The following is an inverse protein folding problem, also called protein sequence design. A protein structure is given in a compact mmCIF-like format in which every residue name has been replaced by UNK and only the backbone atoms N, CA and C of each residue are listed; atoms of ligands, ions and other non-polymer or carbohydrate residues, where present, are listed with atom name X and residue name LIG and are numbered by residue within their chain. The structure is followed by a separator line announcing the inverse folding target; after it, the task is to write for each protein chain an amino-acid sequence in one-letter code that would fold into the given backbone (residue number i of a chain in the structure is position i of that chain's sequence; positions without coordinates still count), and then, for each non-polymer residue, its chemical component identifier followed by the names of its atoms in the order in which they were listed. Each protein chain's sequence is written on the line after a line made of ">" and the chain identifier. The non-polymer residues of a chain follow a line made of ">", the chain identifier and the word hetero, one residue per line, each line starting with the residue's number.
data_IF_322350037840
#
_entry.id   IF_322350037840
#
_cell.length_a   1.000
_cell.length_b   1.000
_cell.length_c   1.000
_cell.angle_alpha   90.00
_cell.angle_beta   90.00
_cell.angle_gamma   90.00
#
_symmetry.space_group_name_H-M   'P 1'
#
loop_
_entity.id
_entity.type
_entity.pdbx_description
1 polymer ?
#
# COMPACT_ATOMS: atom_id res chain seq x y z
N UNK A 1 -16.47 18.07 -24.31
CA UNK A 1 -16.56 16.27 -24.03
C UNK A 1 -15.50 16.10 -24.52
N UNK A 2 -14.02 15.63 -23.77
CA UNK A 2 -14.44 14.26 -22.81
C UNK A 2 -13.03 14.61 -22.37
N UNK A 3 -13.45 14.67 -20.85
CA UNK A 3 -12.52 14.28 -19.95
C UNK A 3 -13.07 12.77 -19.52
N UNK A 4 -12.17 11.89 -20.38
CA UNK A 4 -13.12 10.53 -20.28
C UNK A 4 -11.99 10.08 -19.00
N UNK A 5 -11.79 9.83 -18.11
CA UNK A 5 -10.75 9.47 -17.41
C UNK A 5 -11.60 7.58 -16.98
N UNK A 6 -10.89 7.17 -18.00
CA UNK A 6 -11.60 5.70 -18.19
C UNK A 6 -10.41 5.01 -16.90
N UNK A 7 -11.65 4.74 -16.09
CA UNK A 7 -10.71 3.99 -14.83
C UNK A 7 -10.67 2.80 -15.44
N UNK A 8 -8.98 2.47 -16.82
CA UNK A 8 -8.41 1.16 -16.69
C UNK A 8 -9.10 0.36 -18.13
N UNK A 9 -9.19 0.22 -18.77
CA UNK A 9 -8.42 -0.54 -19.84
C UNK A 9 -6.99 -0.98 -19.97
N UNK A 10 -6.88 -1.58 -19.23
CA UNK A 10 -5.41 -2.17 -18.48
C UNK A 10 -5.80 -3.62 -19.18
N UNK A 11 -5.09 -3.55 -20.96
CA UNK A 11 -4.93 -5.06 -20.92
C UNK A 11 -3.41 -4.89 -20.32
N UNK A 12 -3.14 -5.69 -19.40
CA UNK A 12 -2.17 -6.14 -19.27
C UNK A 12 -1.04 -7.21 -20.26
N UNK A 13 -0.12 -6.54 -20.44
CA UNK A 13 0.52 -7.51 -21.25
C UNK A 13 0.92 -9.17 -20.59
N UNK A 14 0.38 -9.29 -21.55
CA UNK A 14 -0.19 -11.52 -20.83
C UNK A 14 0.98 -11.42 -20.59
N UNK A 15 0.74 -11.85 -19.06
CA UNK A 15 1.05 -12.88 -17.78
C UNK A 15 -0.01 -13.35 -17.68
N UNK A 16 -0.05 -14.50 -18.86
CA UNK A 16 -0.96 -15.49 -18.57
C UNK A 16 -0.54 -16.78 -17.55
N UNK A 17 0.08 -16.13 -16.54
CA UNK A 17 0.91 -16.78 -15.41
C UNK A 17 -0.04 -16.53 -14.36
N UNK A 18 -0.41 -17.23 -13.48
CA UNK A 18 -1.29 -16.92 -11.97
C UNK A 18 0.09 -17.15 -10.68
N UNK A 19 0.48 -16.18 -10.53
CA UNK A 19 1.86 -15.74 -9.89
C UNK A 19 1.25 -16.28 -7.99
N UNK A 20 1.95 -17.52 -7.66
CA UNK A 20 1.61 -18.21 -6.62
C UNK A 20 2.97 -18.27 -5.14
N UNK A 21 3.73 -17.87 -5.67
CA UNK A 21 5.19 -17.70 -4.78
C UNK A 21 5.78 -16.50 -4.55
N UNK A 22 6.23 -16.31 -3.71
CA UNK A 22 6.80 -14.91 -3.20
C UNK A 22 8.23 -14.79 -3.72
N UNK A 23 8.77 -15.74 -4.13
CA UNK A 23 10.31 -15.78 -4.76
C UNK A 23 9.76 -15.06 -6.90
N UNK A 24 9.23 -15.70 -7.08
CA UNK A 24 8.54 -15.51 -8.90
C UNK A 24 8.36 -13.89 -8.36
N UNK A 25 7.68 -13.36 -7.49
CA UNK A 25 7.43 -11.89 -7.39
C UNK A 25 8.67 -10.94 -7.19
N UNK A 26 9.52 -11.49 -6.86
CA UNK A 26 11.42 -10.33 -6.35
C UNK A 26 11.64 -10.80 -7.49
N UNK A 27 11.68 -11.78 -8.54
CA UNK A 27 12.47 -12.05 -9.61
C UNK A 27 11.82 -10.86 -10.59
N UNK A 28 10.87 -11.16 -10.61
CA UNK A 28 9.96 -10.48 -12.21
C UNK A 28 10.22 -8.76 -11.70
N UNK A 29 10.53 -8.29 -10.10
CA UNK A 29 10.94 -6.90 -9.69
C UNK A 29 12.03 -6.71 -10.37
N UNK A 30 12.83 -7.39 -9.90
CA UNK A 30 14.54 -7.61 -10.31
C UNK A 30 14.66 -7.59 -11.32
N UNK A 31 14.64 -8.30 -11.96
CA UNK A 31 14.39 -8.60 -13.67
C UNK A 31 14.02 -6.91 -14.26
N UNK A 32 12.56 -6.14 -14.01
CA UNK A 32 12.06 -5.19 -14.76
C UNK A 32 12.77 -4.16 -13.80
N UNK A 33 13.82 -4.21 -12.92
CA UNK A 33 15.06 -2.86 -11.98
C UNK A 33 15.64 -2.69 -13.17
N UNK A 34 16.41 -3.91 -13.42
CA UNK A 34 17.95 -4.62 -13.95
C UNK A 34 17.28 -3.68 -15.40
N UNK A 35 16.50 -3.95 -15.97
CA UNK A 35 15.85 -3.43 -17.91
C UNK A 35 15.69 -1.89 -17.43
N UNK A 36 15.22 -1.12 -16.58
CA UNK A 36 15.21 0.11 -16.19
C UNK A 36 16.96 0.65 -16.11
N UNK A 37 17.95 -0.07 -15.62
CA UNK A 37 18.77 0.60 -15.00
C UNK A 37 19.45 0.55 -16.56
N UNK A 38 19.57 -0.03 -16.99
CA UNK A 38 20.57 -0.41 -18.68
C UNK A 38 19.11 0.19 -19.67
N UNK A 39 18.53 1.41 -19.04
CA UNK A 39 17.86 2.64 -19.50
C UNK A 39 16.78 2.44 -20.71
N UNK A 40 16.05 0.93 -20.90
CA UNK A 40 14.99 0.90 -21.11
C UNK A 40 13.71 1.06 -20.86
N UNK A 41 12.97 2.05 -21.33
CA UNK A 41 11.40 2.62 -21.43
C UNK A 41 10.73 1.72 -21.11
N UNK A 42 9.83 1.63 -19.58
CA UNK A 42 9.28 0.40 -19.59
C UNK A 42 8.11 0.72 -19.37
N UNK A 43 6.51 0.23 -20.12
CA UNK A 43 5.26 0.50 -19.76
C UNK A 43 5.45 0.14 -18.33
N UNK A 44 3.60 1.14 -17.55
CA UNK A 44 3.19 0.83 -15.95
C UNK A 44 3.31 -0.37 -15.93
N UNK A 45 3.52 -0.88 -14.59
CA UNK A 45 3.62 -2.03 -14.12
C UNK A 45 2.69 -2.40 -12.67
N UNK A 46 1.71 -2.77 -13.15
CA UNK A 46 0.56 -2.53 -12.04
C UNK A 46 0.48 -4.44 -11.64
N UNK A 47 0.96 -4.69 -10.05
CA UNK A 47 0.96 -5.44 -9.20
C UNK A 47 -0.40 -5.53 -8.59
N UNK A 48 -1.44 -6.19 -8.27
CA UNK A 48 -3.23 -6.57 -7.81
C UNK A 48 -2.50 -8.08 -6.71
N UNK A 49 -2.84 -7.53 -5.23
CA UNK A 49 -2.85 -9.32 -4.39
C UNK A 49 -3.72 -9.14 -3.54
N UNK A 50 -4.59 -9.93 -4.22
CA UNK A 50 -6.20 -10.31 -2.97
C UNK A 50 -5.44 -10.95 -1.82
N UNK A 51 -6.77 -10.80 -1.20
CA UNK A 51 -6.92 -11.17 -0.02
C UNK A 51 -5.75 -11.05 1.04
N UNK A 52 -4.91 -10.23 0.42
CA UNK A 52 -3.51 -9.25 1.24
C UNK A 52 -3.42 -9.68 2.99
N UNK A 53 -4.28 -9.55 3.27
CA UNK A 53 -5.03 -9.85 5.19
C UNK A 53 -4.82 -11.44 5.32
N UNK A 54 -5.07 -12.47 4.63
CA UNK A 54 -4.50 -13.25 5.11
C UNK A 54 -2.92 -14.24 4.77
N UNK A 55 -2.54 -13.36 3.79
CA UNK A 55 -1.18 -13.20 3.51
C UNK A 55 -0.06 -12.62 4.90
N UNK A 56 -0.99 -11.52 5.22
CA UNK A 56 -0.30 -10.95 5.95
C UNK A 56 -0.81 -10.83 7.85
N UNK A 57 -1.51 -11.56 8.39
CA UNK A 57 -1.67 -11.33 10.03
C UNK A 57 -1.75 -12.52 10.42
N UNK A 58 -0.64 -13.36 10.27
CA UNK A 58 -0.50 -14.91 10.65
C UNK A 58 0.06 -14.82 12.14
N UNK A 59 -0.79 -14.21 13.54
CA UNK A 59 -0.28 -14.56 14.80
C UNK A 59 1.02 -15.26 14.75
N UNK A 60 1.89 -15.05 15.00
CA UNK A 60 2.92 -15.42 16.29
C UNK A 60 4.19 -15.83 15.14
N UNK A 61 4.55 -15.75 13.56
CA UNK A 61 5.08 -15.78 12.73
C UNK A 61 5.27 -14.70 11.65
N UNK A 62 4.66 -13.29 12.32
CA UNK A 62 4.19 -12.53 11.46
C UNK A 62 5.34 -11.41 11.27
N UNK A 63 6.76 -11.33 12.30
CA UNK A 63 7.61 -10.76 11.76
C UNK A 63 8.74 -11.49 10.34
N UNK A 64 8.93 -12.63 10.10
CA UNK A 64 9.00 -12.95 8.75
C UNK A 64 8.20 -12.26 7.35
N UNK A 65 6.78 -12.92 7.98
CA UNK A 65 6.13 -12.06 6.31
C UNK A 65 5.71 -10.33 6.25
N UNK A 66 5.65 -9.87 7.24
CA UNK A 66 6.01 -8.15 7.16
C UNK A 66 7.15 -7.83 6.87
N UNK A 67 8.74 -8.66 7.07
CA UNK A 67 9.81 -7.94 6.05
C UNK A 67 9.62 -8.50 4.99
N UNK A 68 9.10 -9.35 4.53
CA UNK A 68 9.19 -9.72 3.19
C UNK A 68 8.25 -8.95 2.63
N UNK A 69 7.55 -8.69 2.77
CA UNK A 69 6.44 -7.45 2.40
C UNK A 69 7.16 -6.02 1.87
N UNK A 70 7.62 -5.52 3.11
CA UNK A 70 8.18 -4.61 3.20
C UNK A 70 9.76 -4.82 1.97
N UNK A 71 10.13 -5.60 1.92
CA UNK A 71 11.28 -6.07 0.83
C UNK A 71 10.08 -5.83 -0.68
N UNK A 72 8.77 -6.51 -0.75
CA UNK A 72 8.15 -6.48 -1.56
C UNK A 72 7.94 -4.76 -2.66
N UNK A 73 7.43 -4.30 -1.22
CA UNK A 73 7.36 -2.91 -1.77
C UNK A 73 8.32 -2.16 -1.81
N UNK A 74 9.51 -2.17 -1.15
CA UNK A 74 10.84 -1.17 -1.82
C UNK A 74 11.08 -1.74 -3.15
N UNK A 75 11.13 -3.01 -3.35
CA UNK A 75 11.58 -3.73 -4.55
C UNK A 75 10.43 -3.06 -5.43
N UNK A 76 8.93 -3.31 -5.65
CA UNK A 76 8.16 -2.26 -6.21
C UNK A 76 8.39 -0.95 -6.57
N UNK A 77 9.02 -0.01 -5.39
CA UNK A 77 9.64 1.49 -5.91
C UNK A 77 10.53 1.56 -6.46
N UNK A 78 11.24 0.62 -6.11
CA UNK A 78 13.11 0.37 -7.22
C UNK A 78 12.48 0.22 -8.50
N UNK A 79 11.62 -0.65 -8.97
CA UNK A 79 10.63 -1.14 -10.51
C UNK A 79 10.17 -0.18 -11.15
N UNK A 80 10.16 0.63 -10.05
CA UNK A 80 8.66 1.82 -11.16
C UNK A 80 7.58 0.50 -10.91
N UNK A 81 6.86 0.28 -9.98
CA UNK A 81 5.53 -0.70 -9.96
C UNK A 81 4.78 -0.08 -8.93
N UNK A 82 3.64 -0.42 -9.12
CA UNK A 82 2.25 -0.22 -8.51
C UNK A 82 2.40 -1.47 -7.73
N UNK A 83 1.81 -1.36 -6.66
CA UNK A 83 1.17 -2.53 -5.86
C UNK A 83 -0.20 -1.95 -5.39
N UNK A 84 -1.54 -2.68 -5.60
CA UNK A 84 -2.50 -3.12 -4.83
C UNK A 84 -2.47 -4.15 -3.97
N UNK A 85 -3.11 -3.83 -2.84
CA UNK A 85 -3.26 -4.57 -1.75
C UNK A 85 -4.80 -4.56 -1.51
N UNK A 86 -5.65 -5.72 -2.00
CA UNK A 86 -7.12 -6.11 -1.70
C UNK A 86 -7.27 -6.76 0.21
N UNK A 87 -7.58 -6.38 0.58
CA UNK A 87 -7.92 -6.91 1.80
C UNK A 87 -9.66 -6.83 2.43
N UNK A 88 -10.22 -7.72 3.06
CA UNK A 88 -11.57 -8.01 3.23
C UNK A 88 -11.94 -7.13 4.35
N UNK A 89 -11.55 -6.84 5.46
CA UNK A 89 -11.67 -6.25 6.55
C UNK A 89 -10.52 -5.12 6.76
N UNK A 90 -11.34 -3.57 7.27
CA UNK A 90 -10.41 -2.85 7.42
C UNK A 90 -9.23 -3.04 8.65
N UNK A 91 -9.44 -4.10 9.36
CA UNK A 91 -8.53 -4.80 10.33
C UNK A 91 -7.34 -5.34 10.26
N UNK A 92 -7.41 -5.78 8.73
CA UNK A 92 -5.94 -6.92 8.36
C UNK A 92 -5.14 -6.32 7.92
N UNK A 93 -4.65 -5.04 7.46
CA UNK A 93 -3.44 -4.34 7.58
C UNK A 93 -2.96 -3.59 8.81
N UNK A 94 -1.66 -4.17 9.45
CA UNK A 94 -1.04 -4.16 10.62
C UNK A 94 -0.36 -2.60 10.37
N UNK A 95 -0.42 -2.15 11.68
CA UNK A 95 0.22 0.04 11.38
C UNK A 95 1.47 -0.15 10.51
N UNK A 96 2.21 -1.45 10.40
CA UNK A 96 3.63 -1.53 9.64
C UNK A 96 3.59 -1.11 8.13
N UNK A 97 2.29 -2.24 8.00
CA UNK A 97 1.98 -2.26 6.32
C UNK A 97 0.95 -0.83 6.05
N UNK A 98 0.24 -0.40 6.71
CA UNK A 98 -0.12 1.23 5.99
C UNK A 98 0.74 2.03 5.94
N UNK A 99 1.81 2.06 7.00
CA UNK A 99 3.01 3.04 6.87
C UNK A 99 3.40 3.05 5.28
N UNK A 100 3.44 2.04 4.68
CA UNK A 100 4.04 2.02 3.53
C UNK A 100 3.08 1.94 2.37
N UNK A 101 1.91 2.07 2.23
CA UNK A 101 0.93 2.39 1.67
C UNK A 101 0.52 3.94 1.50
N UNK A 102 0.33 4.22 -0.04
CA UNK A 102 0.58 5.74 -0.02
C UNK A 102 -1.26 5.74 -0.22
N UNK A 103 -2.29 5.11 -0.42
CA UNK A 103 -3.77 5.76 -0.08
C UNK A 103 -4.29 4.49 -0.25
N UNK A 104 -5.17 4.99 0.30
CA UNK A 104 -6.27 3.78 1.25
C UNK A 104 -7.88 4.09 0.67
N UNK A 105 -8.63 3.21 0.00
CA UNK A 105 -9.79 3.02 -0.73
C UNK A 105 -10.58 2.13 -0.34
N UNK A 106 -11.97 2.67 0.19
CA UNK A 106 -12.83 1.94 0.48
C UNK A 106 -14.02 1.82 0.02
N UNK A 107 -14.43 0.68 -0.86
CA UNK A 107 -14.92 -0.10 -1.88
C UNK A 107 -16.78 0.80 -0.85
N UNK A 108 -17.29 0.89 -0.90
CA UNK A 108 -18.60 1.40 -0.22
C UNK A 108 -19.65 0.68 -0.59
N UNK A 109 -19.77 0.18 -2.13
CA UNK A 109 -20.99 -0.25 -2.71
C UNK A 109 -20.04 -0.81 -4.01
N UNK A 110 -20.65 -1.84 -4.80
CA UNK A 110 -19.92 -1.50 -6.13
C UNK A 110 -19.69 -1.16 -7.62
N UNK A 111 -20.58 0.33 -7.08
CA UNK A 111 -20.64 1.80 -8.13
C UNK A 111 -19.64 3.00 -7.18
N UNK A 112 -19.54 2.64 -6.37
CA UNK A 112 -18.98 3.96 -5.43
C UNK A 112 -17.57 3.70 -4.18
N UNK A 113 -16.70 3.98 -4.50
CA UNK A 113 -15.27 3.58 -4.06
C UNK A 113 -15.00 5.66 -3.14
N UNK A 114 -14.38 5.40 -1.97
CA UNK A 114 -13.93 6.96 -1.60
C UNK A 114 -11.95 6.55 -1.21
N UNK A 115 -11.71 7.53 -1.72
CA UNK A 115 -9.91 7.32 -1.02
C UNK A 115 -9.90 8.26 -0.04
N UNK A 116 -8.76 7.77 0.51
CA UNK A 116 -8.35 8.50 2.22
C UNK A 116 -6.54 8.34 1.52
N UNK A 117 -6.57 9.40 2.66
CA UNK A 117 -4.99 9.85 2.81
C UNK A 117 -4.66 8.43 3.74
N UNK A 118 -5.32 8.29 5.50
CA UNK A 118 -4.90 7.24 5.91
C UNK A 118 -6.23 6.41 6.69
N UNK A 119 -5.76 5.17 7.41
CA UNK A 119 -6.61 4.54 7.68
C UNK A 119 -6.65 4.35 9.45
N UNK A 120 -7.22 5.11 10.15
CA UNK A 120 -7.20 4.41 11.90
C UNK A 120 -7.99 4.30 12.22
N UNK A 121 -8.37 2.92 13.04
CA UNK A 121 -9.78 2.58 13.95
C UNK A 121 -10.86 2.18 13.14
N UNK A 122 -10.13 2.08 11.80
CA UNK A 122 -11.04 1.14 10.30
C UNK A 122 -11.70 2.48 9.39
N UNK A 123 -11.91 3.81 10.20
CA UNK A 123 -12.18 5.08 9.65
C UNK A 123 -10.80 5.64 8.54
N UNK A 124 -11.49 5.82 7.38
CA UNK A 124 -10.19 6.52 6.21
C UNK A 124 -10.42 7.83 7.24
N UNK A 125 -9.22 8.50 6.92
CA UNK A 125 -8.49 10.17 7.35
C UNK A 125 -8.28 10.50 6.75
N UNK A 126 -8.93 11.59 5.91
CA UNK A 126 -8.36 13.02 5.21
C UNK A 126 -8.88 12.24 3.78
N UNK A 127 -10.14 12.20 3.68
CA UNK A 127 -10.88 11.90 2.43
C UNK A 127 -9.88 13.67 0.73
N UNK A 128 -9.78 12.49 0.23
CA UNK A 128 -8.95 12.90 -0.75
C UNK A 128 -9.79 13.20 -2.31
N UNK A 129 -10.58 12.22 -2.18
CA UNK A 129 -11.63 12.16 -3.49
C UNK A 129 -12.89 11.12 -3.47
N UNK A 130 -13.94 10.80 -3.82
CA UNK A 130 -14.81 10.12 -3.85
C UNK A 130 -15.19 9.59 -5.34
N UNK A 131 -15.14 8.35 -5.71
CA UNK A 131 -15.47 7.84 -7.06
C UNK A 131 -16.89 7.58 -6.71
N UNK A 132 -17.91 7.77 -8.03
CA UNK A 132 -19.24 7.00 -8.62
C UNK A 132 -19.86 7.13 -9.61
N UNK A 133 -20.33 5.15 -9.73
CA UNK A 133 -20.66 5.52 -10.93
C UNK A 133 -19.36 4.48 -11.62
N UNK A 134 -18.62 3.61 -11.00
CA UNK A 134 -17.71 2.41 -11.62
C UNK A 134 -18.75 1.55 -12.21
N UNK A 135 -18.01 1.36 -13.16
CA UNK A 135 -18.51 0.65 -14.15
C UNK A 135 -18.42 -1.30 -13.64
N UNK A 136 -19.55 -1.95 -14.04
CA UNK A 136 -19.36 -3.25 -13.43
C UNK A 136 -18.71 -4.12 -14.20
N UNK A 137 -17.08 -4.64 -13.78
CA UNK A 137 -15.87 -5.31 -14.32
C UNK A 137 -16.59 -6.76 -13.56
N UNK A 138 -17.15 -7.01 -14.39
CA UNK A 138 -17.43 -9.30 -14.20
C UNK A 138 -16.44 -9.27 -14.77
N UNK A 139 -15.44 -10.04 -14.49
CA UNK A 139 -14.23 -11.08 -15.53
C UNK A 139 -15.11 -12.52 -14.94
N UNK A 140 -15.73 -13.18 -16.47
CA UNK A 140 -16.52 -13.59 -16.12
C UNK A 140 -16.41 -15.53 -15.75
N UNK A 141 -14.41 -14.90 -16.06
CA UNK A 141 -13.96 -16.23 -15.86
C UNK A 141 -13.08 -16.77 -14.25
N UNK A 142 -14.01 -15.88 -12.94
CA UNK A 142 -13.31 -16.06 -11.63
C UNK A 142 -14.00 -16.64 -11.28
N UNK A 143 -13.66 -17.99 -10.56
CA UNK A 143 -14.29 -18.94 -9.93
C UNK A 143 -14.06 -18.36 -8.24
N UNK A 144 -15.17 -17.81 -8.14
CA UNK A 144 -15.53 -17.59 -6.63
C UNK A 144 -15.59 -18.72 -5.33
N UNK A 145 -14.95 -20.00 -5.63
CA UNK A 145 -14.84 -21.16 -5.01
C UNK A 145 -12.92 -21.30 -5.38
N UNK A 146 -11.91 -20.41 -6.00
CA UNK A 146 -11.09 -20.59 -5.79
C UNK A 146 -10.34 -19.90 -4.90
N UNK A 147 -9.56 -20.53 -4.04
CA UNK A 147 -9.13 -20.31 -2.61
C UNK A 147 -7.74 -20.25 -2.84
N UNK A 148 -7.12 -19.09 -4.01
CA UNK A 148 -5.58 -18.66 -3.82
C UNK A 148 -4.92 -18.96 -3.07
N UNK A 149 -4.40 -19.42 -3.15
CA UNK A 149 -2.64 -20.46 -2.16
C UNK A 149 -2.00 -19.62 -2.59
N UNK A 150 -1.40 -18.74 -1.91
CA UNK A 150 -0.09 -17.69 -1.98
C UNK A 150 0.60 -18.17 -0.88
N UNK A 151 2.18 -18.56 -1.65
CA UNK A 151 2.91 -19.46 -0.72
C UNK A 151 4.30 -18.33 -0.50
N UNK A 152 4.55 -18.26 1.13
CA UNK A 152 6.14 -17.36 1.23
C UNK A 152 7.02 -18.28 0.80
N UNK A 153 7.94 -18.83 -0.17
CA UNK A 153 9.06 -19.00 -0.22
C UNK A 153 10.48 -18.16 0.21
N UNK A 154 10.05 -17.54 1.11
CA UNK A 154 11.51 -16.80 1.23
C UNK A 154 12.44 -17.78 1.80
N UNK A 155 13.48 -18.12 1.23
CA UNK A 155 14.49 -18.75 2.18
C UNK A 155 14.79 -17.82 2.85
N UNK A 156 14.93 -18.88 4.24
CA UNK A 156 15.35 -18.89 5.31
C UNK A 156 17.24 -18.42 5.58
N UNK A 157 18.05 -18.22 4.87
CA UNK A 157 19.17 -18.02 4.70
C UNK A 157 19.64 -16.82 4.39
N UNK A 158 20.19 -16.20 5.34
CA UNK A 158 21.26 -15.40 5.21
C UNK A 158 21.58 -14.59 4.33
N UNK A 159 21.11 -13.53 3.78
CA UNK A 159 22.36 -12.25 3.64
C UNK A 159 21.02 -11.23 4.33
N UNK A 160 21.70 -10.71 4.73
CA UNK A 160 21.63 -9.45 5.39
C UNK A 160 21.60 -8.03 5.02
N UNK A 161 21.84 -8.20 3.78
CA UNK A 161 21.37 -7.41 2.72
C UNK A 161 20.29 -6.76 1.95
N UNK A 162 19.25 -6.44 2.58
CA UNK A 162 18.13 -5.65 2.05
C UNK A 162 16.77 -5.51 2.71
N UNK A 163 16.83 -6.72 3.85
CA UNK A 163 15.88 -6.49 5.04
C UNK A 163 15.56 -5.56 5.79
N UNK A 164 14.50 -4.62 5.66
CA UNK A 164 14.01 -3.77 6.39
C UNK A 164 14.12 -4.64 8.02
N UNK A 165 15.00 -3.72 8.92
CA UNK A 165 15.47 -3.77 10.26
C UNK A 165 13.88 -3.88 10.77
N UNK A 166 13.53 -4.30 12.23
CA UNK A 166 12.75 -3.89 12.73
C UNK A 166 12.93 -2.50 13.47
N UNK A 167 13.96 -1.96 13.50
CA UNK A 167 14.17 -0.20 13.58
C UNK A 167 13.95 0.82 12.15
N UNK A 168 14.19 0.19 11.28
CA UNK A 168 13.80 0.78 10.01
C UNK A 168 12.16 0.64 9.85
N UNK A 169 12.02 -0.49 10.02
CA UNK A 169 10.14 -0.34 10.26
C UNK A 169 9.26 0.40 10.99
N UNK A 170 10.11 0.74 12.30
CA UNK A 170 9.46 1.36 13.55
C UNK A 170 9.80 2.87 12.88
N UNK A 171 10.90 3.30 12.46
CA UNK A 171 10.97 4.55 12.34
C UNK A 171 10.40 4.95 10.62
N UNK A 172 9.78 4.20 10.06
CA UNK A 172 9.09 4.03 8.58
C UNK A 172 7.88 4.70 9.37
N UNK A 173 6.88 3.76 10.17
CA UNK A 173 5.95 4.04 10.85
C UNK A 173 5.80 5.30 11.66
N UNK A 174 6.89 6.02 12.31
CA UNK A 174 7.09 7.16 12.82
C UNK A 174 6.66 8.18 12.22
N UNK A 175 8.02 8.25 11.01
CA UNK A 175 8.04 9.18 9.88
C UNK A 175 6.64 9.35 9.23
N UNK A 176 5.71 8.05 8.97
CA UNK A 176 4.45 8.61 7.95
C UNK A 176 3.42 8.75 8.72
N UNK A 177 2.93 8.45 10.21
CA UNK A 177 2.60 9.14 11.30
C UNK A 177 2.99 10.48 11.24
N UNK A 178 4.08 11.16 11.71
CA UNK A 178 4.56 12.64 11.72
C UNK A 178 4.03 13.25 9.96
N UNK A 179 4.08 12.41 9.42
CA UNK A 179 4.21 13.17 7.70
C UNK A 179 2.56 13.36 7.89
N UNK A 180 1.83 11.97 8.09
CA UNK A 180 0.21 12.15 8.44
C UNK A 180 -0.64 13.33 8.82
N UNK A 181 0.00 13.71 9.76
CA UNK A 181 -0.25 14.71 11.11
C UNK A 181 -0.14 16.17 10.80
N UNK A 182 0.93 15.83 9.82
CA UNK A 182 1.51 17.60 9.09
C UNK A 182 0.24 18.19 8.18
N UNK A 183 0.66 16.82 7.33
CA UNK A 183 -0.65 17.06 5.99
C UNK A 183 -2.24 17.42 6.65
N UNK A 184 -2.51 16.83 8.03
CA UNK A 184 -3.99 16.76 7.82
C UNK A 184 -4.10 18.24 8.92
N UNK A 185 -3.02 18.69 9.26
CA UNK A 185 -3.07 20.29 10.18
C UNK A 185 -3.18 21.34 8.92
N UNK A 186 -2.23 21.04 8.06
CA UNK A 186 -2.09 21.82 6.80
C UNK A 186 -3.31 21.90 5.76
N UNK A 187 -4.51 20.45 5.59
CA UNK A 187 -5.30 20.62 4.79
C UNK A 187 -6.79 20.29 5.19
N UNK A 188 -6.65 19.75 6.58
CA UNK A 188 -8.06 20.02 6.99
C UNK A 188 -8.52 20.75 8.23
N UNK A 189 -9.39 21.56 8.33
CA UNK A 189 -10.11 22.05 9.78
C UNK A 189 -9.67 21.65 11.48
N UNK A 190 -9.29 20.30 11.16
CA UNK A 190 -9.22 20.19 12.58
C UNK A 190 -8.08 20.57 13.25
N UNK A 191 -8.13 20.91 14.79
CA UNK A 191 -7.30 21.23 15.73
C UNK A 191 -6.35 20.27 15.88
N UNK A 192 -5.55 21.28 16.32
CA UNK A 192 -3.81 19.88 16.54
C UNK A 192 -4.68 18.88 17.80
N UNK A 193 -5.20 19.68 19.00
CA UNK A 193 -5.84 18.45 19.92
C UNK A 193 -6.55 17.50 18.93
N UNK A 194 -7.27 17.88 18.17
CA UNK A 194 -8.31 16.79 17.22
C UNK A 194 -7.10 15.44 16.50
N UNK A 195 -6.18 16.13 16.25
CA UNK A 195 -5.56 15.15 15.19
C UNK A 195 -4.28 14.50 16.43
N UNK A 196 -3.95 15.19 17.72
CA UNK A 196 -3.40 14.33 18.64
C UNK A 196 -3.93 13.37 19.26
N UNK A 197 -5.16 13.26 19.49
CA UNK A 197 -6.49 12.25 19.83
C UNK A 197 -6.60 11.38 18.76
N UNK A 198 -6.72 11.44 17.51
CA UNK A 198 -6.57 11.09 16.67
C UNK A 198 -5.46 10.07 16.63
N UNK A 199 -4.41 10.91 16.72
CA UNK A 199 -3.35 9.96 16.49
C UNK A 199 -2.52 9.14 17.61
N UNK A 200 -3.24 9.41 19.25
CA UNK A 200 -2.94 8.43 20.35
C UNK A 200 -1.31 9.66 20.61
N UNK A 201 -1.18 10.95 20.55
CA UNK A 201 -0.74 11.71 20.47
C UNK A 201 -0.86 12.82 21.28
N UNK A 202 0.09 13.92 21.90
CA UNK A 202 -0.13 14.91 22.26
C UNK A 202 0.10 16.14 21.14
N UNK A 203 -0.71 17.13 21.81
CA UNK A 203 -1.05 18.28 20.35
C UNK A 203 0.71 19.04 20.53
N UNK A 204 1.22 18.99 21.38
CA UNK A 204 2.62 19.42 21.01
C UNK A 204 3.45 18.57 20.22
N UNK A 205 2.78 17.25 19.57
CA UNK A 205 4.05 16.12 19.19
C UNK A 205 3.35 16.16 17.71
N UNK A 206 2.04 16.59 17.33
CA UNK A 206 1.62 17.29 16.67
C UNK A 206 2.03 18.46 15.94
N UNK A 207 2.38 19.35 16.86
CA UNK A 207 3.57 20.62 16.58
C UNK A 207 4.51 20.45 15.55
N UNK A 208 5.38 19.58 16.28
CA UNK A 208 6.22 19.34 16.06
C UNK A 208 6.58 19.05 14.55
N UNK A 209 5.48 17.89 14.45
CA UNK A 209 5.51 17.21 13.15
C UNK A 209 5.17 18.38 11.70
N UNK A 210 4.20 19.13 12.64
CA UNK A 210 3.96 20.84 11.59
C UNK A 210 5.19 21.24 11.37
N UNK A 211 5.80 21.13 12.08
CA UNK A 211 7.36 21.68 11.73
C UNK A 211 8.82 21.24 11.28
N UNK A 212 8.30 19.74 11.35
CA UNK A 212 9.33 18.84 10.18
C UNK A 212 9.13 19.28 8.73
N UNK A 213 7.98 19.16 8.83
CA UNK A 213 7.60 19.12 7.14
C UNK A 213 6.75 20.66 6.70
N UNK A 214 7.27 22.04 7.52
CA UNK A 214 6.59 22.54 7.16
C UNK A 214 7.27 23.48 5.93
N UNK A 215 8.46 22.99 5.53
CA UNK A 215 9.05 23.24 4.10
C UNK A 215 8.89 22.33 2.97
N UNK A 216 8.30 21.25 3.31
CA UNK A 216 7.95 20.74 2.50
C UNK A 216 5.73 20.55 1.67
N UNK A 217 5.62 21.15 2.76
CA UNK A 217 4.37 21.38 2.57
C UNK A 217 3.98 22.80 2.38
N UNK A 218 5.10 23.81 2.25
CA UNK A 218 4.99 25.28 2.05
C UNK A 218 5.04 25.07 -0.06
#
# INVERSE_FOLDING_TARGET
>A
RENVYMAANLSSADLDEEIDHYSRIVELLDARRERMQAGEDLDEFIMVIDEAAQIFTGSGADQHKAKALAKLLKLARKANANLVLIGQDGKDVGPSLRALCTAFVHKESQKKATFYRDVKDRQGIGEMMSLSGIPPTNYDDYSTWDEGKFVFDADDDEDAEGYVTQEELEELVREHEWEMMAILDATTDLTQAEIGDQYGVSDKTVRRAKQRYEDELG
#
